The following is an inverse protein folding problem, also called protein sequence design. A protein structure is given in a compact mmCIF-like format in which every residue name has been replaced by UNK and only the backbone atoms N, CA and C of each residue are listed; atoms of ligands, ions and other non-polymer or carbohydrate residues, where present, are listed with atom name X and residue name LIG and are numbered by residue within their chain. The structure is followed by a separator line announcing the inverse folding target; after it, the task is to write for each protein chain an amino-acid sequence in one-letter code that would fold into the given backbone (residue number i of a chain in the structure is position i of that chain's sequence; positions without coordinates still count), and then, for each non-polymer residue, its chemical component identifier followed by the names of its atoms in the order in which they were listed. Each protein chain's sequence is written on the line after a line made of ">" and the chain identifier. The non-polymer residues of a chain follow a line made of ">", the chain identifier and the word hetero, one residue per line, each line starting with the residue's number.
data_IF_445539786910
#
_entry.id   IF_445539786910
#
_cell.length_a   1.000
_cell.length_b   1.000
_cell.length_c   1.000
_cell.angle_alpha   90.00
_cell.angle_beta   90.00
_cell.angle_gamma   90.00
#
_symmetry.space_group_name_H-M   'P 1'
#
loop_
_entity.id
_entity.type
_entity.pdbx_description
1 polymer ?
#
# COMPACT_ATOMS: atom_id res chain seq x y z
N UNK A 1 10.48 9.32 -1.74
CA UNK A 1 10.18 8.16 -1.75
C UNK A 1 9.59 7.50 -3.11
N UNK A 2 10.06 6.73 -3.81
CA UNK A 2 9.32 6.22 -4.91
C UNK A 2 8.17 5.94 -5.49
N UNK A 3 7.54 4.91 -3.79
CA UNK A 3 6.37 4.16 -3.94
C UNK A 3 5.12 5.33 -3.43
N UNK A 4 5.33 6.87 -2.91
CA UNK A 4 4.54 7.52 -2.40
C UNK A 4 3.12 7.89 -4.00
N UNK A 5 4.06 8.15 -5.25
CA UNK A 5 3.95 8.52 -6.70
C UNK A 5 2.76 7.31 -6.85
N UNK A 6 3.30 6.23 -6.73
CA UNK A 6 2.65 5.26 -6.95
C UNK A 6 0.98 5.19 -6.28
N UNK A 7 0.91 5.01 -4.74
CA UNK A 7 -0.19 5.50 -3.91
C UNK A 7 -1.36 6.15 -4.29
N UNK A 8 -0.13 7.48 -4.55
CA UNK A 8 -1.28 8.69 -5.01
C UNK A 8 -1.77 8.41 -6.14
N UNK A 9 -1.17 7.96 -6.88
CA UNK A 9 -2.13 7.63 -8.32
C UNK A 9 -3.19 6.61 -8.40
N UNK A 10 -3.40 5.90 -7.49
CA UNK A 10 -3.96 4.91 -7.13
C UNK A 10 -5.46 5.12 -6.14
N UNK A 11 -5.06 5.77 -5.28
CA UNK A 11 -5.85 5.89 -4.01
C UNK A 11 -6.39 6.89 -4.22
N UNK A 12 -5.81 8.67 -4.81
CA UNK A 12 -6.87 9.61 -5.22
C UNK A 12 -6.49 10.12 -3.37
N UNK A 13 -6.85 11.39 -3.78
CA UNK A 13 -6.80 12.13 -2.20
C UNK A 13 -8.41 12.50 -2.29
N UNK A 14 -9.46 12.69 -0.48
CA UNK A 14 -10.38 13.28 -0.69
C UNK A 14 -9.69 13.82 0.76
N UNK A 15 -10.22 15.41 0.63
CA UNK A 15 -10.34 16.35 1.66
C UNK A 15 -11.18 15.95 2.68
N UNK A 16 -12.33 15.34 2.24
CA UNK A 16 -13.71 15.07 3.55
C UNK A 16 -14.07 13.40 3.67
N UNK A 17 -13.64 13.05 4.80
CA UNK A 17 -13.95 12.14 5.33
C UNK A 17 -15.38 11.39 4.72
N UNK A 18 -14.86 9.97 4.46
CA UNK A 18 -15.97 9.35 3.89
C UNK A 18 -15.69 7.78 4.38
N UNK A 19 -17.09 6.88 4.02
CA UNK A 19 -16.97 5.49 5.11
C UNK A 19 -16.54 4.47 3.91
N UNK A 20 -16.15 3.93 5.25
CA UNK A 20 -15.38 2.43 3.90
C UNK A 20 -16.99 1.83 2.63
N UNK A 21 -16.33 1.76 1.16
CA UNK A 21 -17.02 1.67 0.42
C UNK A 21 -17.47 -0.10 0.72
N UNK A 22 -16.92 -0.78 1.59
CA UNK A 22 -17.37 -2.30 1.22
C UNK A 22 -18.14 -2.22 2.98
N UNK A 23 -17.87 -1.85 3.86
CA UNK A 23 -18.39 -1.28 5.03
C UNK A 23 -19.86 -0.64 5.63
N UNK A 24 -19.27 0.49 4.21
CA UNK A 24 -20.37 1.88 4.49
C UNK A 24 -20.22 2.34 6.08
N UNK A 25 -18.96 2.12 6.52
CA UNK A 25 -18.96 3.07 8.20
C UNK A 25 -17.27 2.78 8.40
N UNK A 26 -16.84 2.43 9.36
CA UNK A 26 -15.39 2.56 9.63
C UNK A 26 -14.83 1.51 9.17
N UNK A 27 -13.61 1.43 8.77
CA UNK A 27 -12.94 2.70 9.00
C UNK A 27 -13.35 3.81 7.99
N UNK A 28 -13.16 5.02 8.56
CA UNK A 28 -13.61 5.99 8.18
C UNK A 28 -12.32 6.71 7.42
N UNK A 29 -12.71 6.70 6.37
CA UNK A 29 -11.03 7.36 5.43
C UNK A 29 -11.15 8.43 5.40
N UNK A 30 -9.73 9.79 5.34
CA UNK A 30 -9.19 10.79 4.35
C UNK A 30 -8.10 10.88 3.99
N UNK A 31 -8.11 11.87 3.40
CA UNK A 31 -6.50 12.34 2.31
C UNK A 31 -6.48 10.96 1.38
N UNK A 32 -5.33 10.49 1.18
CA UNK A 32 -4.52 9.63 0.41
C UNK A 32 -4.98 8.41 0.87
N UNK A 33 -6.20 8.06 1.41
CA UNK A 33 -6.55 6.76 2.08
C UNK A 33 -6.21 6.55 3.89
N UNK A 34 -5.98 7.38 4.54
CA UNK A 34 -5.87 7.73 5.42
C UNK A 34 -7.07 7.21 6.92
N UNK A 35 -6.68 6.10 7.84
CA UNK A 35 -7.85 6.17 8.67
C UNK A 35 -7.70 6.77 10.04
N UNK A 36 -6.43 6.97 10.04
CA UNK A 36 -5.93 8.02 11.64
C UNK A 36 -5.18 8.79 11.94
N UNK A 37 -5.72 9.92 12.26
CA UNK A 37 -4.98 11.12 12.73
C UNK A 37 -3.54 10.47 13.08
N UNK A 38 -2.46 12.20 12.87
CA UNK A 38 -0.74 11.80 13.29
C UNK A 38 -1.40 11.27 15.23
N UNK A 39 -2.16 11.56 15.76
CA UNK A 39 -1.72 11.11 17.07
C UNK A 39 -2.64 9.83 17.33
N UNK A 40 -3.20 9.00 16.43
CA UNK A 40 -3.60 7.53 16.10
C UNK A 40 -5.20 7.47 16.43
N UNK A 41 -5.77 9.15 16.37
CA UNK A 41 -7.38 9.43 16.96
C UNK A 41 -7.38 8.66 15.63
N UNK A 42 -8.73 7.82 15.77
CA UNK A 42 -9.37 7.60 14.03
C UNK A 42 -10.24 8.99 13.76
N UNK A 43 -10.39 8.66 12.29
CA UNK A 43 -11.16 10.13 11.57
C UNK A 43 -13.12 9.84 11.53
N UNK A 44 -13.54 10.92 12.29
CA UNK A 44 -15.01 10.33 12.09
C UNK A 44 -15.70 10.84 10.75
N UNK A 45 -17.21 11.24 10.75
CA UNK A 45 -17.55 11.67 9.52
C UNK A 45 -17.40 12.91 10.08
N UNK A 46 -17.88 14.00 8.70
CA UNK A 46 -17.62 15.62 8.82
C UNK A 46 -16.01 15.89 8.89
N UNK A 47 -15.29 15.37 9.27
CA UNK A 47 -14.00 15.96 9.09
C UNK A 47 -13.71 16.25 7.69
N UNK A 48 -12.64 17.28 7.74
CA UNK A 48 -12.22 17.63 6.68
C UNK A 48 -10.84 18.10 6.72
N UNK A 49 -9.89 18.57 5.83
CA UNK A 49 -8.52 18.67 6.10
C UNK A 49 -7.85 19.18 4.46
N UNK A 50 -6.61 19.76 4.67
CA UNK A 50 -5.85 20.20 3.67
C UNK A 50 -5.82 19.78 3.03
N UNK A 51 -5.22 19.97 1.42
CA UNK A 51 -4.24 18.97 0.62
C UNK A 51 -2.42 18.89 0.86
N UNK A 52 -2.18 19.96 2.06
CA UNK A 52 -1.51 19.79 2.61
C UNK A 52 -1.34 19.08 4.19
N UNK A 53 -2.47 19.17 4.60
CA UNK A 53 -2.13 18.12 5.85
C UNK A 53 -2.54 16.56 5.48
N UNK A 54 -3.18 16.73 3.81
CA UNK A 54 -3.31 15.29 3.28
C UNK A 54 -2.08 14.28 3.38
N UNK A 55 -1.08 14.95 2.66
CA UNK A 55 0.43 15.28 1.87
C UNK A 55 1.22 14.48 3.58
N UNK A 56 0.74 15.20 4.27
CA UNK A 56 1.87 15.21 5.88
C UNK A 56 0.97 13.83 6.17
N UNK A 57 0.36 13.97 6.41
CA UNK A 57 -0.48 12.51 6.91
C UNK A 57 -0.18 11.27 6.29
N UNK A 58 0.26 11.28 5.21
CA UNK A 58 0.39 10.25 4.32
C UNK A 58 1.88 9.99 4.15
N UNK A 59 2.96 11.17 4.17
CA UNK A 59 4.19 10.41 4.80
C UNK A 59 4.50 9.72 5.78
N UNK A 60 3.85 10.90 7.17
CA UNK A 60 3.81 10.25 8.76
C UNK A 60 3.26 8.70 8.46
N UNK A 61 2.03 8.27 8.21
CA UNK A 61 1.18 7.42 8.00
C UNK A 61 2.91 5.72 7.36
N UNK A 62 3.21 6.84 6.67
CA UNK A 62 4.28 5.58 5.27
C UNK A 62 5.51 5.79 6.55
N UNK A 63 5.97 6.29 6.98
CA UNK A 63 7.58 6.05 8.03
C UNK A 63 6.78 5.43 9.76
N UNK A 64 5.89 5.66 10.35
CA UNK A 64 5.45 5.48 11.11
C UNK A 64 4.66 4.46 11.34
N UNK A 65 4.16 4.02 10.47
CA UNK A 65 2.72 2.82 10.34
C UNK A 65 3.27 1.65 9.48
N UNK A 66 4.10 1.61 8.39
CA UNK A 66 4.52 0.85 7.09
C UNK A 66 5.48 0.48 7.29
N UNK A 67 6.64 1.57 7.48
CA UNK A 67 7.81 0.94 7.00
C UNK A 67 8.73 0.14 8.17
N UNK A 68 7.84 0.69 9.55
CA UNK A 68 8.62 -0.69 10.94
C UNK A 68 8.48 -2.07 10.78
N UNK A 69 7.05 -2.18 9.87
CA UNK A 69 7.42 -3.18 9.71
C UNK A 69 7.85 -4.43 8.57
N UNK A 70 7.20 -3.41 7.62
CA UNK A 70 8.14 -3.52 6.31
C UNK A 70 10.01 -3.73 5.99
N UNK A 71 10.35 -3.25 7.25
CA UNK A 71 11.69 -3.41 7.25
C UNK A 71 12.06 -4.75 7.79
N UNK A 72 10.98 -5.45 8.59
CA UNK A 72 11.28 -7.15 8.60
C UNK A 72 10.95 -7.97 8.01
N UNK A 73 10.87 -7.46 6.51
CA UNK A 73 10.86 -8.73 5.70
C UNK A 73 12.09 -8.83 5.08
N UNK A 74 12.39 -10.11 5.13
CA UNK A 74 14.00 -10.55 4.75
C UNK A 74 14.24 -9.90 3.61
N UNK A 75 15.72 -9.52 3.87
CA UNK A 75 16.09 -8.58 2.51
C UNK A 75 15.79 -7.30 2.35
N UNK A 76 14.83 -6.60 3.08
CA UNK A 76 14.80 -5.17 2.88
C UNK A 76 15.70 -4.45 2.50
N UNK A 77 16.86 -4.81 3.30
CA UNK A 77 17.99 -3.26 3.00
C UNK A 77 18.79 -3.57 1.79
N UNK A 78 18.79 -5.02 0.97
CA UNK A 78 18.85 -5.09 -0.08
C UNK A 78 18.33 -4.92 -1.60
N UNK A 79 16.93 -4.54 -1.36
CA UNK A 79 16.00 -4.24 -2.17
C UNK A 79 16.72 -2.41 -2.26
N UNK A 80 16.21 -2.40 -3.71
CA UNK A 80 16.29 -0.84 -4.21
C UNK A 80 15.14 -0.09 -4.19
N UNK A 81 15.05 1.46 -4.43
CA UNK A 81 14.35 1.88 -4.14
C UNK A 81 12.99 1.79 -4.65
N UNK A 82 13.20 1.21 -5.78
CA UNK A 82 11.87 0.52 -7.06
C UNK A 82 10.96 -0.33 -6.26
N UNK A 83 11.80 -1.45 -5.68
CA UNK A 83 11.86 -2.62 -5.10
C UNK A 83 11.14 -2.57 -3.73
N UNK A 84 11.67 -0.99 -3.20
CA UNK A 84 11.01 -0.94 -2.04
C UNK A 84 9.74 -0.49 -2.10
N UNK A 85 9.35 0.85 -2.96
CA UNK A 85 8.26 1.14 -3.12
C UNK A 85 6.98 0.65 -4.12
N UNK A 86 7.82 -0.75 -4.90
CA UNK A 86 6.69 -1.88 -4.77
C UNK A 86 5.87 -2.29 -3.91
N UNK A 87 6.73 -2.51 -2.90
CA UNK A 87 5.91 -3.63 -1.93
C UNK A 87 5.49 -2.78 -1.24
N UNK A 88 5.80 -1.27 -1.13
CA UNK A 88 5.15 -0.20 -0.04
C UNK A 88 3.56 -0.20 -0.66
N UNK A 89 3.73 0.07 -2.32
CA UNK A 89 2.29 0.51 -2.60
C UNK A 89 1.28 -1.02 -2.55
N UNK A 90 1.65 -2.51 -2.41
CA UNK A 90 1.40 -3.20 -1.88
C UNK A 90 0.64 -3.32 -0.43
N UNK A 91 1.51 -2.95 0.42
CA UNK A 91 1.14 -3.15 1.25
C UNK A 91 0.36 -1.89 2.07
N UNK A 92 0.44 -0.93 1.03
CA UNK A 92 -0.81 0.53 1.57
C UNK A 92 -2.01 0.04 1.03
N UNK A 93 -2.28 -0.87 0.29
CA UNK A 93 -3.51 -1.27 -0.36
C UNK A 93 -4.07 -2.71 0.77
N UNK A 94 -3.13 -3.69 0.83
CA UNK A 94 -3.67 -4.48 1.29
C UNK A 94 -3.36 -4.92 2.60
N UNK A 95 -2.46 -4.24 3.44
CA UNK A 95 -2.30 -4.47 4.99
C UNK A 95 -0.26 -3.94 5.11
N UNK A 96 0.05 -3.93 6.14
CA UNK A 96 1.54 -3.62 6.30
C UNK A 96 2.03 -4.98 6.98
N UNK A 97 0.86 -5.83 7.29
CA UNK A 97 1.25 -7.23 7.78
C UNK A 97 1.09 -8.52 6.99
N UNK A 98 0.88 -8.19 5.84
CA UNK A 98 1.27 -9.19 4.88
C UNK A 98 1.94 -10.11 4.63
N UNK A 99 3.42 -10.14 5.43
CA UNK A 99 4.24 -10.98 5.06
C UNK A 99 3.96 -11.92 6.23
N UNK A 100 3.98 -13.12 6.38
CA UNK A 100 3.90 -13.82 7.15
C UNK A 100 2.26 -14.44 7.12
N UNK A 101 1.42 -13.92 7.15
CA UNK A 101 -0.03 -14.22 6.53
C UNK A 101 -0.42 -15.16 5.79
N UNK A 102 -2.01 -15.90 6.18
CA UNK A 102 -1.82 -17.07 5.53
C UNK A 102 -2.35 -16.82 4.21
N UNK A 103 -3.36 -15.61 4.18
CA UNK A 103 -3.60 -15.55 2.99
C UNK A 103 -2.62 -14.90 1.83
N UNK A 104 -1.47 -14.00 2.32
CA UNK A 104 -0.49 -13.92 0.92
C UNK A 104 0.84 -15.35 1.34
N UNK A 105 0.70 -16.78 1.05
CA UNK A 105 2.04 -17.61 1.56
C UNK A 105 2.34 -17.40 0.16
N UNK A 106 1.94 -17.03 -1.21
CA UNK A 106 3.38 -16.83 -2.11
C UNK A 106 3.94 -16.06 -2.13
N UNK A 107 3.42 -14.92 -1.77
CA UNK A 107 4.62 -13.73 -1.80
C UNK A 107 5.35 -13.93 -0.69
N UNK A 108 4.93 -14.24 0.47
CA UNK A 108 5.73 -14.62 1.63
C UNK A 108 6.83 -15.58 1.38
N UNK A 109 6.60 -16.73 0.55
CA UNK A 109 7.75 -17.38 0.16
C UNK A 109 8.41 -17.17 -0.98
N UNK A 110 7.79 -16.45 -1.80
CA UNK A 110 9.01 -15.38 -2.83
C UNK A 110 9.86 -14.67 -2.01
N UNK A 111 9.51 -13.66 -1.41
CA UNK A 111 10.12 -12.85 -0.46
C UNK A 111 11.24 -13.67 0.49
N UNK A 112 10.80 -14.37 1.23
CA UNK A 112 11.88 -14.85 2.15
C UNK A 112 12.78 -15.84 1.05
N UNK A 113 12.38 -16.41 0.02
CA UNK A 113 13.53 -16.97 -0.32
C UNK A 113 13.97 -16.56 -1.58
N UNK A 114 14.26 -14.88 -1.78
CA UNK A 114 14.56 -14.17 -2.29
C UNK A 114 14.47 -14.67 -3.64
N UNK A 115 13.54 -15.03 -4.27
CA UNK A 115 12.68 -15.26 -5.62
C UNK A 115 12.34 -14.12 -6.08
N UNK A 116 13.50 -13.36 -6.45
CA UNK A 116 13.04 -11.72 -6.98
C UNK A 116 12.14 -11.67 -8.05
N UNK A 117 13.01 -12.29 -9.36
CA UNK A 117 12.44 -13.11 -10.29
C UNK A 117 11.05 -13.24 -10.96
N UNK A 118 10.40 -13.90 -9.45
CA UNK A 118 8.78 -13.89 -9.19
C UNK A 118 8.12 -13.28 -8.38
N UNK A 119 8.59 -11.98 -8.06
CA UNK A 119 7.96 -11.04 -7.00
C UNK A 119 6.66 -10.66 -7.81
N UNK A 120 6.86 -9.49 -9.37
CA UNK A 120 5.80 -9.33 -10.58
C UNK A 120 4.06 -10.61 -10.43
N UNK A 121 5.03 -11.35 -10.91
CA UNK A 121 3.55 -12.55 -11.04
C UNK A 121 3.20 -12.78 -9.09
N UNK A 122 3.90 -13.05 -8.68
CA UNK A 122 3.14 -13.22 -7.39
C UNK A 122 2.56 -11.98 -6.77
N UNK A 123 3.02 -10.91 -7.21
CA UNK A 123 1.94 -10.09 -6.21
C UNK A 123 0.90 -9.35 -7.28
N UNK A 124 0.60 -10.08 -8.92
CA UNK A 124 -0.79 -10.25 -9.27
C UNK A 124 -1.41 -11.58 -9.38
N UNK A 125 -0.97 -12.36 -8.17
CA UNK A 125 -2.13 -13.38 -7.68
C UNK A 125 -3.34 -11.97 -6.93
N UNK A 126 -2.69 -10.96 -5.98
CA UNK A 126 -3.95 -10.40 -4.98
C UNK A 126 -4.82 -9.18 -6.24
N UNK A 127 -5.24 -9.56 -6.70
CA UNK A 127 -6.17 -8.72 -7.67
C UNK A 127 -7.68 -9.24 -7.04
N UNK A 128 -8.00 -9.91 -6.87
CA UNK A 128 -9.63 -10.09 -6.19
C UNK A 128 -10.26 -10.52 -7.52
N UNK A 129 -9.92 -11.50 -8.08
CA UNK A 129 -10.59 -12.09 -9.44
C UNK A 129 -12.11 -12.38 -8.96
N UNK A 130 -12.88 -11.74 -10.01
CA UNK A 130 -14.02 -12.03 -10.44
C UNK A 130 -14.86 -11.03 -9.43
N UNK A 131 -14.73 -10.08 -8.71
CA UNK A 131 -14.94 -9.02 -8.16
C UNK A 131 -14.82 -7.77 -9.01
N UNK A 132 -16.23 -6.44 -8.29
CA UNK A 132 -16.01 -5.28 -8.96
C UNK A 132 -14.59 -4.68 -8.92
N UNK A 133 -13.42 -4.90 -7.89
CA UNK A 133 -12.13 -3.97 -8.01
C UNK A 133 -11.27 -4.58 -8.74
N UNK A 134 -11.45 -5.64 -9.17
CA UNK A 134 -10.81 -6.74 -10.33
C UNK A 134 -9.48 -5.74 -10.64
N UNK A 135 -10.68 -4.98 -11.64
CA UNK A 135 -9.75 -4.23 -12.99
C UNK A 135 -9.07 -3.23 -12.48
N UNK A 136 -9.45 -2.83 -11.85
CA UNK A 136 -8.48 -0.98 -10.55
C UNK A 136 -7.32 -2.44 -10.06
N UNK A 137 -7.36 -3.13 -9.19
CA UNK A 137 -6.58 -4.44 -8.94
C UNK A 137 -5.21 -5.02 -10.00
N UNK A 138 -6.11 -5.14 -11.07
CA UNK A 138 -5.07 -5.29 -11.82
C UNK A 138 -4.01 -4.25 -12.47
N UNK A 139 -4.68 -3.55 -12.72
CA UNK A 139 -3.96 -1.63 -13.09
C UNK A 139 -2.47 -1.62 -11.88
N UNK A 140 -3.10 -1.67 -10.60
CA UNK A 140 -2.20 -1.46 -9.54
C UNK A 140 -0.98 -2.99 -9.15
N UNK A 141 -1.66 -3.48 -9.65
CA UNK A 141 -0.48 -4.78 -9.34
C UNK A 141 0.49 -5.07 -10.50
N UNK A 142 -0.02 -4.62 -11.89
CA UNK A 142 1.03 -4.42 -13.13
C UNK A 142 1.84 -3.36 -12.75
N UNK A 143 1.11 -2.37 -12.06
CA UNK A 143 2.25 -0.89 -12.13
C UNK A 143 3.32 -1.23 -10.96
N UNK A 144 3.00 -2.18 -10.10
CA UNK A 144 4.15 -2.34 -8.63
C UNK A 144 4.92 -3.55 -9.82
N UNK A 145 4.57 -4.24 -10.49
CA UNK A 145 5.27 -5.35 -11.05
C UNK A 145 6.33 -4.75 -11.56
N UNK A 146 5.54 -3.80 -12.76
CA UNK A 146 6.35 -2.47 -13.53
C UNK A 146 8.00 -2.12 -12.96
N UNK A 147 6.85 -1.53 -11.17
CA UNK A 147 8.24 -0.60 -11.13
C UNK A 147 9.27 -1.69 -10.29
N UNK A 148 8.97 -2.87 -9.75
CA UNK A 148 9.73 -3.97 -8.95
C UNK A 148 10.74 -4.01 -10.02
N UNK A 149 10.47 -4.82 -11.26
CA UNK A 149 11.67 -4.82 -12.58
C UNK A 149 12.32 -3.36 -12.76
N UNK A 150 11.91 -2.34 -12.53
CA UNK A 150 13.00 -1.46 -12.87
C UNK A 150 13.40 -1.28 -12.34
N UNK A 151 15.35 -0.73 -13.18
CA UNK A 151 16.88 -1.16 -12.98
C UNK A 151 16.77 0.18 -12.14
N UNK A 152 17.75 0.29 -10.96
CA UNK A 152 18.58 1.12 -10.77
C UNK A 152 19.36 1.83 -11.50
N UNK A 153 19.20 2.94 -11.45
CA UNK A 153 20.20 4.00 -12.27
C UNK A 153 21.30 4.81 -11.47
#
# INVERSE_FOLDING_TARGET
>A
MVGINLIKEFEGCHLHAYPDPLTKGPPITIGWGSTKDFNGTPFKMGRTITQEYANKLLEFDLENRFFPLLQKIPYWSEMNENQQGAILSFAYNLGANFYGSPNFSTITRVLKSKEWSKVPDALYLYRNPGTKVEAGLVRRRKAEGDLWKKQWK
#
